data_IF_798315389126
#
_entry.id   IF_798315389126
#
_cell.length_a   1.000
_cell.length_b   1.000
_cell.length_c   1.000
_cell.angle_alpha   90.00
_cell.angle_beta   90.00
_cell.angle_gamma   90.00
#
_symmetry.space_group_name_H-M   'P 1'
#
loop_
_entity.id
_entity.type
_entity.pdbx_description
1 polymer ?
#
# COMPACT_ATOMS: atom_id res chain seq x y z
N UNK A 1 23.80 -21.19 0.20
CA UNK A 1 23.36 -20.39 -0.40
C UNK A 1 22.23 -20.64 -1.50
N UNK A 2 21.28 -20.18 -1.03
CA UNK A 2 19.90 -20.81 -1.38
C UNK A 2 18.91 -19.79 -2.78
N UNK A 3 19.23 -20.37 -3.88
CA UNK A 3 19.32 -20.11 -5.78
C UNK A 3 17.71 -18.96 -4.91
N UNK A 4 17.20 -18.06 -5.72
CA UNK A 4 15.96 -17.47 -5.86
C UNK A 4 15.39 -18.40 -6.12
N UNK A 5 14.50 -18.50 -5.49
CA UNK A 5 12.58 -19.03 -5.49
C UNK A 5 11.88 -18.48 -6.37
N UNK A 6 11.96 -18.92 -7.46
CA UNK A 6 11.52 -19.27 -8.98
C UNK A 6 10.32 -19.51 -8.85
N UNK A 7 9.23 -19.18 -8.04
CA UNK A 7 8.22 -19.98 -8.13
C UNK A 7 7.11 -20.67 -9.37
N UNK A 8 7.44 -22.25 -8.96
CA UNK A 8 6.65 -22.56 -10.27
C UNK A 8 5.46 -22.28 -10.16
N UNK A 9 4.73 -21.51 -11.36
CA UNK A 9 3.50 -21.29 -11.62
C UNK A 9 2.88 -20.39 -10.77
N UNK A 10 2.63 -19.61 -10.03
CA UNK A 10 2.27 -18.76 -9.50
C UNK A 10 2.31 -17.40 -9.60
N UNK A 11 2.15 -15.58 -10.05
CA UNK A 11 2.31 -15.01 -10.25
C UNK A 11 3.14 -14.37 -8.87
N UNK A 12 3.40 -13.15 -8.90
CA UNK A 12 3.74 -12.64 -7.90
C UNK A 12 2.62 -11.73 -6.88
N UNK A 13 3.10 -12.08 -5.37
CA UNK A 13 1.91 -11.85 -4.53
C UNK A 13 2.92 -10.63 -3.54
N UNK A 14 1.38 -10.35 -3.29
CA UNK A 14 1.85 -8.98 -2.04
C UNK A 14 3.34 -9.67 -1.23
N UNK A 15 3.21 -10.74 -0.57
CA UNK A 15 4.11 -11.14 0.01
C UNK A 15 5.69 -11.13 -0.46
N UNK A 16 5.72 -11.18 -2.14
CA UNK A 16 6.92 -10.78 -2.60
C UNK A 16 7.58 -9.52 -2.52
N UNK A 17 6.30 -8.68 -2.76
CA UNK A 17 6.63 -6.74 -2.72
C UNK A 17 7.05 -6.70 -0.58
N UNK A 18 6.75 -7.46 0.09
CA UNK A 18 6.65 -7.78 1.64
C UNK A 18 8.37 -7.69 1.76
N UNK A 19 8.75 -8.92 1.15
CA UNK A 19 9.82 -9.38 1.02
C UNK A 19 10.73 -8.53 0.76
N UNK A 20 11.02 -8.20 -0.82
CA UNK A 20 11.51 -7.06 -1.20
C UNK A 20 11.97 -5.74 -0.17
N UNK A 21 10.90 -5.32 0.26
CA UNK A 21 10.58 -4.36 1.13
C UNK A 21 11.77 -4.33 2.65
N UNK A 22 11.44 -5.76 3.35
CA UNK A 22 11.69 -6.11 4.48
C UNK A 22 14.04 -5.85 4.52
N UNK A 23 14.03 -6.42 3.01
CA UNK A 23 15.30 -6.87 2.44
C UNK A 23 15.75 -5.87 2.27
N UNK A 24 15.43 -4.40 1.58
CA UNK A 24 16.00 -3.41 1.35
C UNK A 24 16.13 -2.26 2.70
N UNK A 25 14.94 -2.81 3.47
CA UNK A 25 15.03 -1.69 5.07
C UNK A 25 15.26 -2.10 6.01
N UNK A 26 16.33 -3.54 5.70
CA UNK A 26 16.96 -4.26 6.77
C UNK A 26 17.88 -2.98 7.26
N UNK A 27 18.10 -2.96 8.73
CA UNK A 27 19.12 -2.24 9.59
C UNK A 27 20.59 -2.54 8.87
N UNK A 28 20.85 -3.00 8.88
CA UNK A 28 22.20 -3.58 8.79
C UNK A 28 22.92 -3.70 7.36
N UNK A 29 21.81 -4.37 6.63
CA UNK A 29 22.19 -4.82 4.99
C UNK A 29 21.36 -4.83 3.96
N UNK A 30 20.51 -3.51 4.51
CA UNK A 30 19.77 -3.03 3.52
C UNK A 30 20.32 -1.56 2.70
N UNK A 31 19.17 -1.45 1.69
CA UNK A 31 19.89 -0.37 0.53
C UNK A 31 20.01 1.10 1.31
N UNK A 32 21.57 1.48 1.29
CA UNK A 32 21.87 2.78 2.04
C UNK A 32 20.79 4.03 1.52
N UNK A 33 20.46 3.92 0.46
CA UNK A 33 19.36 5.13 0.10
C UNK A 33 18.25 5.14 0.86
N UNK A 34 17.46 3.73 0.93
CA UNK A 34 16.55 3.79 2.21
C UNK A 34 16.50 4.19 3.39
N UNK A 35 18.13 4.08 3.15
CA UNK A 35 18.67 4.15 5.22
C UNK A 35 18.78 6.03 5.13
N UNK A 36 18.53 6.30 4.23
CA UNK A 36 18.92 7.92 4.35
C UNK A 36 18.22 8.57 4.53
N UNK A 37 16.71 8.04 4.12
CA UNK A 37 15.50 8.90 3.96
C UNK A 37 14.87 8.68 4.94
N UNK A 38 13.81 9.30 5.50
CA UNK A 38 12.75 9.38 6.55
C UNK A 38 11.36 8.65 6.35
N UNK A 39 10.68 8.16 7.06
CA UNK A 39 9.36 7.61 6.78
C UNK A 39 8.68 8.69 6.25
N UNK A 40 8.56 10.12 6.97
CA UNK A 40 7.93 11.56 6.58
C UNK A 40 8.17 11.32 4.81
N UNK A 41 9.58 11.21 4.30
CA UNK A 41 9.68 11.36 2.87
C UNK A 41 9.32 10.32 2.04
N UNK A 42 9.04 9.14 2.50
CA UNK A 42 8.34 7.97 1.66
C UNK A 42 6.65 8.17 2.09
N UNK A 43 6.09 8.91 3.05
CA UNK A 43 5.10 9.04 3.10
C UNK A 43 4.53 10.34 1.87
N UNK A 44 5.71 11.22 1.63
CA UNK A 44 5.52 12.09 0.26
C UNK A 44 5.56 11.73 -0.88
N UNK A 45 6.56 10.37 -0.78
CA UNK A 45 6.32 9.68 -2.48
C UNK A 45 5.14 9.09 -2.44
N UNK A 46 4.65 8.37 -1.61
CA UNK A 46 3.23 7.90 -1.46
C UNK A 46 2.28 9.01 -2.83
N UNK A 47 2.53 10.14 -2.19
CA UNK A 47 1.38 11.72 -3.16
C UNK A 47 1.93 11.69 -4.32
N UNK A 48 2.97 11.71 -4.36
CA UNK A 48 3.67 11.79 -5.68
C UNK A 48 3.74 11.31 -6.71
N UNK A 49 3.76 9.67 -6.21
CA UNK A 49 3.63 8.28 -7.02
C UNK A 49 2.06 8.10 -7.50
N UNK A 50 1.35 8.61 -6.74
CA UNK A 50 -0.40 8.55 -6.33
C UNK A 50 -0.72 9.49 -7.66
N UNK A 51 0.35 10.58 -7.91
CA UNK A 51 0.37 11.47 -9.17
C UNK A 51 0.67 11.33 -10.74
N UNK A 52 1.80 10.38 -9.94
CA UNK A 52 1.81 9.24 -11.27
C UNK A 52 1.11 9.32 -11.82
N UNK A 53 0.66 7.83 -11.16
CA UNK A 53 -0.36 6.69 -11.52
C UNK A 53 -2.15 7.46 -12.05
N UNK A 54 -2.33 8.48 -11.45
CA UNK A 54 -3.18 9.39 -11.76
C UNK A 54 -3.01 10.25 -13.40
N UNK A 55 -1.70 10.48 -13.63
CA UNK A 55 -1.36 10.66 -14.84
C UNK A 55 -1.47 9.44 -15.79
N UNK A 56 -1.01 8.18 -15.91
CA UNK A 56 -1.33 7.40 -16.56
C UNK A 56 -2.72 6.88 -17.05
N UNK A 57 -3.59 6.77 -15.73
CA UNK A 57 -5.03 6.96 -15.78
C UNK A 57 -5.49 8.46 -17.30
N UNK A 58 -5.14 9.44 -16.98
CA UNK A 58 -5.70 10.45 -17.94
C UNK A 58 -5.32 10.01 -19.00
N UNK A 59 -3.94 9.58 -19.18
CA UNK A 59 -3.60 9.48 -20.50
C UNK A 59 -4.44 7.63 -21.53
N UNK A 60 -4.77 6.81 -20.18
CA UNK A 60 -6.18 6.03 -20.42
C UNK A 60 -6.85 6.09 -21.00
N UNK A 61 -7.55 7.66 -20.02
CA UNK A 61 -9.28 8.39 -20.75
C UNK A 61 -9.27 9.11 -21.67
N UNK A 62 -7.90 9.23 -22.51
CA UNK A 62 -7.75 10.32 -23.77
C UNK A 62 -8.02 9.78 -24.93
N UNK A 63 -7.51 8.05 -24.71
CA UNK A 63 -7.54 7.66 -26.26
C UNK A 63 -8.66 6.15 -25.81
N UNK A 64 -9.73 6.00 -27.45
CA UNK A 64 -10.73 5.65 -27.55
C UNK A 64 -10.67 4.05 -26.79
N UNK A 65 -9.13 3.53 -27.21
CA UNK A 65 -8.59 2.41 -27.40
C UNK A 65 -7.23 1.95 -25.94
N UNK A 66 -7.35 3.46 -25.23
CA UNK A 66 -6.18 3.31 -24.16
C UNK A 66 -6.36 2.13 -22.97
N UNK A 67 -7.48 1.90 -22.76
CA UNK A 67 -7.65 0.93 -21.71
C UNK A 67 -7.88 -0.54 -22.19
N UNK A 68 -7.69 -0.68 -23.51
CA UNK A 68 -6.59 -2.07 -24.36
C UNK A 68 -5.80 -2.34 -24.88
N UNK A 69 -5.11 -1.14 -24.70
CA UNK A 69 -3.47 -0.91 -25.24
C UNK A 69 -2.60 -1.73 -24.13
N UNK A 70 -1.42 -2.20 -24.52
CA UNK A 70 -0.58 -3.61 -23.18
C UNK A 70 0.07 -2.64 -23.06
N UNK A 71 0.58 -2.22 -23.54
CA UNK A 71 1.80 -0.88 -23.05
C UNK A 71 1.34 0.02 -21.36
N UNK A 72 -0.15 0.90 -22.00
CA UNK A 72 -0.44 2.21 -21.53
C UNK A 72 -0.82 1.36 -20.31
N UNK A 73 -1.73 -0.31 -20.34
CA UNK A 73 -1.88 -0.94 -18.64
C UNK A 73 -0.58 -1.27 -17.94
N UNK A 74 0.74 -1.63 -18.56
CA UNK A 74 1.54 -1.83 -17.94
C UNK A 74 2.59 -0.56 -17.83
N UNK A 75 1.98 0.41 -18.06
CA UNK A 75 2.70 1.85 -17.61
C UNK A 75 1.61 2.26 -15.96
N UNK A 76 0.49 1.95 -15.94
CA UNK A 76 -0.35 1.90 -15.00
C UNK A 76 0.03 1.16 -13.43
N UNK A 77 0.25 -0.43 -14.58
CA UNK A 77 0.94 -1.07 -13.72
C UNK A 77 2.03 -0.80 -13.04
N UNK A 78 2.89 -0.16 -13.82
CA UNK A 78 4.59 0.49 -13.03
C UNK A 78 4.03 1.56 -11.92
N UNK A 79 3.09 2.53 -12.02
CA UNK A 79 3.02 3.34 -11.03
C UNK A 79 2.45 2.99 -9.78
N UNK A 80 1.26 2.11 -10.08
CA UNK A 80 0.22 1.57 -9.09
C UNK A 80 1.40 0.51 -8.11
N UNK A 81 2.57 -0.35 -8.64
CA UNK A 81 3.40 -1.20 -7.75
C UNK A 81 4.52 -0.06 -7.30
N UNK A 82 4.73 0.92 -7.41
CA UNK A 82 5.48 2.02 -7.10
C UNK A 82 4.86 2.72 -5.94
N UNK A 83 3.52 3.16 -5.75
CA UNK A 83 2.47 3.75 -4.74
C UNK A 83 3.11 2.33 -4.01
N UNK A 84 2.66 1.22 -4.35
CA UNK A 84 2.86 0.22 -2.90
C UNK A 84 4.07 0.11 -2.41
N UNK A 85 5.03 -0.11 -3.32
CA UNK A 85 6.55 0.04 -2.63
C UNK A 85 6.91 0.80 -0.88
N UNK A 86 6.27 2.61 -1.92
CA UNK A 86 6.82 3.46 -1.00
C UNK A 86 5.90 3.62 -0.08
N UNK A 87 4.81 3.04 -0.16
CA UNK A 87 3.65 2.72 1.17
C UNK A 87 4.21 2.34 1.93
N UNK A 88 5.05 0.67 1.75
CA UNK A 88 5.29 -0.74 2.26
C UNK A 88 6.94 0.23 3.16
N UNK A 89 7.29 1.13 2.35
CA UNK A 89 8.78 1.91 2.86
C UNK A 89 8.43 2.56 4.55
N UNK A 90 7.74 2.97 3.92
CA UNK A 90 7.25 4.41 4.71
C UNK A 90 6.62 3.35 6.23
N UNK A 91 5.60 2.33 5.93
CA UNK A 91 5.47 1.94 7.02
C UNK A 91 6.90 0.93 7.69
N UNK A 92 7.58 0.26 7.09
CA UNK A 92 8.49 -0.80 7.51
C UNK A 92 9.56 -0.04 8.42
N UNK A 93 9.36 1.47 8.10
CA UNK A 93 10.42 2.58 8.49
C UNK A 93 10.01 3.66 9.46
N UNK A 94 8.55 3.62 9.54
CA UNK A 94 7.84 4.03 10.76
C UNK A 94 7.98 3.20 11.97
N UNK A 95 7.50 1.56 11.79
CA UNK A 95 8.04 0.55 12.71
C UNK A 95 9.09 0.58 13.58
N UNK A 96 10.44 0.95 12.52
CA UNK A 96 11.71 0.74 13.14
C UNK A 96 11.83 1.68 13.84
N UNK A 97 11.55 3.15 13.52
CA UNK A 97 11.89 4.22 14.47
C UNK A 97 10.80 4.19 15.31
N UNK A 98 9.91 3.94 15.54
CA UNK A 98 8.98 4.26 16.90
C UNK A 98 8.77 2.75 17.53
N UNK A 99 9.00 1.93 17.26
CA UNK A 99 8.85 0.71 17.70
C UNK A 99 7.94 0.26 17.66
N UNK A 100 7.13 0.15 16.87
CA UNK A 100 5.76 -0.72 16.61
C UNK A 100 5.75 -2.29 15.88
N UNK A 101 5.21 -3.57 15.19
CA UNK A 101 5.32 -4.21 15.01
C UNK A 101 4.60 -3.80 13.70
N UNK A 102 5.37 -4.01 12.17
CA UNK A 102 4.68 -3.83 11.00
C UNK A 102 3.53 -4.13 10.47
N UNK A 103 3.01 -5.41 11.31
CA UNK A 103 1.49 -5.93 10.61
C UNK A 103 0.70 -4.66 11.00
N UNK A 104 0.63 -3.95 12.61
CA UNK A 104 -0.09 -3.11 13.26
C UNK A 104 -1.00 -2.51 12.58
N UNK A 105 -0.47 -1.54 11.17
CA UNK A 105 -1.21 -0.95 10.38
C UNK A 105 -2.59 -1.50 9.48
N UNK A 106 -1.62 -3.01 9.06
CA UNK A 106 -2.87 -3.70 8.89
C UNK A 106 -4.07 -4.39 9.40
N UNK A 107 -3.56 -4.42 10.84
CA UNK A 107 -4.85 -5.11 11.67
C UNK A 107 -5.71 -3.67 12.12
N UNK A 108 -5.34 -2.63 12.18
CA UNK A 108 -5.99 -1.49 12.14
C UNK A 108 -7.22 -1.45 11.02
N UNK A 109 -6.63 -0.90 9.81
CA UNK A 109 -7.19 -0.72 8.90
C UNK A 109 -8.38 -2.18 9.04
N UNK A 110 -7.84 -3.53 8.74
CA UNK A 110 -9.13 -4.20 9.38
C UNK A 110 -9.80 -3.73 10.11
N UNK A 111 -9.68 -3.74 11.28
CA UNK A 111 -10.63 -3.85 12.37
C UNK A 111 -11.78 -1.73 12.22
N UNK A 112 -11.07 -1.24 11.87
CA UNK A 112 -11.86 0.21 11.35
C UNK A 112 -13.03 -0.25 9.91
N UNK A 113 -12.41 -0.94 8.76
CA UNK A 113 -13.19 -1.30 7.67
C UNK A 113 -14.17 -2.22 8.13
N UNK A 114 -14.11 -3.14 8.88
CA UNK A 114 -14.94 -4.10 9.15
C UNK A 114 -16.16 -3.60 9.85
N UNK A 115 -15.25 -2.79 11.20
CA UNK A 115 -16.25 -1.72 11.75
C UNK A 115 -17.17 -0.71 10.91
N UNK A 116 -16.83 -0.23 9.92
CA UNK A 116 -17.75 0.68 9.21
C UNK A 116 -18.41 -0.05 7.84
N UNK A 117 -18.18 -1.31 7.43
CA UNK A 117 -19.18 -2.52 6.91
C UNK A 117 -19.85 -3.25 7.84
N UNK A 118 -20.66 -2.93 8.63
CA UNK A 118 -21.21 -4.10 9.35
C UNK A 118 -22.15 -5.24 8.33
N UNK A 119 -22.43 -4.50 7.61
CA UNK A 119 -23.63 -5.21 6.60
C UNK A 119 -23.01 -5.98 5.99
N UNK A 120 -21.45 -6.29 6.02
CA UNK A 120 -21.19 -7.15 4.92
C UNK A 120 -21.27 -8.76 5.49
N UNK A 121 -21.57 -9.81 4.38
CA UNK A 121 -21.60 -11.02 4.77
C UNK A 121 -20.85 -11.94 5.81
N UNK A 122 -19.74 -11.78 6.03
CA UNK A 122 -18.40 -12.48 6.18
C UNK A 122 -17.76 -12.20 7.70
N UNK A 123 -18.23 -10.87 8.18
CA UNK A 123 -17.75 -10.37 9.06
C UNK A 123 -18.57 -9.58 9.88
N UNK A 124 -20.02 -9.24 9.21
CA UNK A 124 -20.80 -8.30 9.71
C UNK A 124 -21.99 -8.34 10.51
N UNK A 125 -22.98 -7.76 11.67
CA UNK A 125 -23.66 -8.29 12.62
C UNK A 125 -25.05 -8.52 12.30
N UNK A 126 -24.91 -9.11 10.89
CA UNK A 126 -26.42 -9.03 10.36
C UNK A 126 -27.25 -8.19 9.57
N UNK A 127 -26.64 -6.71 10.19
CA UNK A 127 -27.38 -5.69 9.00
C UNK A 127 -27.82 -5.77 7.71
N UNK A 128 -28.33 -5.35 7.06
CA UNK A 128 -28.34 -5.45 5.66
C UNK A 128 -28.44 -3.78 4.94
N UNK A 129 -27.77 -4.15 4.02
CA UNK A 129 -27.69 -2.51 3.16
C UNK A 129 -28.52 -2.73 1.85
N UNK A 130 -29.87 -1.97 1.19
CA UNK A 130 -30.32 -1.93 0.29
C UNK A 130 -30.02 -0.53 -0.44
N UNK A 131 -29.21 -0.04 -0.62
CA UNK A 131 -28.76 1.50 -1.45
C UNK A 131 -27.25 1.73 -1.35
N UNK A 132 -26.83 2.24 -2.12
CA UNK A 132 -25.76 3.24 -2.02
C UNK A 132 -25.33 4.32 -0.65
N UNK A 133 -26.37 4.84 -0.89
CA UNK A 133 -26.99 6.18 0.03
C UNK A 133 -26.54 5.49 1.60
N UNK A 134 -27.22 4.48 1.75
CA UNK A 134 -27.67 3.78 3.36
C UNK A 134 -26.44 3.44 3.23
N UNK A 135 -25.69 2.57 2.89
CA UNK A 135 -24.19 2.03 2.94
C UNK A 135 -23.37 3.22 3.49
N UNK A 136 -23.30 4.34 2.63
CA UNK A 136 -22.48 5.65 3.15
C UNK A 136 -23.10 6.50 4.58
N UNK A 137 -24.31 6.41 4.33
CA UNK A 137 -24.39 7.09 6.17
C UNK A 137 -23.97 6.15 7.00
N UNK A 138 -24.49 5.07 6.97
CA UNK A 138 -23.36 3.98 7.96
C UNK A 138 -22.04 4.52 8.04
N UNK A 139 -21.28 4.06 6.80
CA UNK A 139 -20.22 4.57 6.88
C UNK A 139 -19.42 6.23 7.46
N UNK A 140 -20.34 6.69 7.53
CA UNK A 140 -20.47 8.38 8.17
C UNK A 140 -20.25 8.26 9.53
N UNK A 141 -21.53 7.38 10.00
CA UNK A 141 -22.15 7.59 11.22
C UNK A 141 -20.40 6.75 12.18
N UNK A 142 -20.51 5.64 11.53
CA UNK A 142 -19.14 4.54 11.99
C UNK A 142 -18.20 5.39 12.06
N UNK A 143 -17.73 5.91 10.87
CA UNK A 143 -16.25 7.15 10.83
C UNK A 143 -16.56 8.15 12.29
N UNK A 144 -17.80 8.62 12.12
CA UNK A 144 -17.42 9.91 13.28
C UNK A 144 -17.94 9.04 14.45
N UNK A 145 -18.45 8.16 14.96
CA UNK A 145 -18.40 7.55 16.32
C UNK A 145 -17.30 6.39 16.44
N UNK A 146 -16.00 6.25 15.64
CA UNK A 146 -14.70 6.36 15.88
C UNK A 146 -13.40 7.20 16.26
N UNK A 147 -13.87 8.32 15.72
CA UNK A 147 -13.14 9.33 15.80
C UNK A 147 -13.43 10.06 17.08
N UNK A 148 -15.05 9.81 17.71
CA UNK A 148 -15.73 10.63 18.85
C UNK A 148 -14.87 9.67 20.24
N UNK A 149 -14.44 8.64 20.00
CA UNK A 149 -14.20 7.88 21.05
C UNK A 149 -12.87 7.45 21.61
N UNK A 150 -12.10 7.86 19.82
CA UNK A 150 -10.46 7.36 20.21
C UNK A 150 -9.89 6.01 20.62
N UNK A 151 -11.43 5.11 20.00
CA UNK A 151 -10.95 3.64 20.54
C UNK A 151 -11.64 2.91 19.52
N UNK A 152 -10.42 1.72 19.58
CA UNK A 152 -10.95 0.84 18.04
C UNK A 152 -11.52 -0.37 18.83
N UNK A 153 -11.73 0.03 19.92
CA UNK A 153 -13.22 -1.30 20.83
C UNK A 153 -14.22 -1.59 19.84
N UNK A 154 -14.49 -2.43 18.99
CA UNK A 154 -15.91 -2.52 18.66
C UNK A 154 -16.45 -3.47 17.47
N UNK A 155 -15.46 -4.83 17.65
CA UNK A 155 -15.90 -5.94 16.76
C UNK A 155 -14.75 -6.85 17.31
N UNK A 156 -15.48 -8.05 18.01
CA UNK A 156 -15.04 -9.10 17.96
C UNK A 156 -14.09 -9.49 16.90
N UNK A 157 -12.78 -9.80 16.95
CA UNK A 157 -12.10 -10.23 15.88
C UNK A 157 -12.52 -11.61 15.26
N UNK A 158 -13.66 -12.02 14.35
CA UNK A 158 -13.54 -13.11 14.06
C UNK A 158 -12.48 -13.07 12.86
N UNK A 159 -11.05 -13.17 12.99
CA UNK A 159 -10.57 -13.79 12.66
C UNK A 159 -10.19 -15.04 12.75
N UNK A 160 -10.22 -15.37 11.16
CA UNK A 160 -10.05 -16.91 11.24
C UNK A 160 -8.43 -17.42 11.66
N UNK A 161 -7.98 -18.27 12.36
CA UNK A 161 -6.93 -18.45 13.88
C UNK A 161 -5.73 -18.60 12.76
N UNK A 162 -6.20 -18.68 11.39
CA UNK A 162 -4.85 -18.68 10.58
C UNK A 162 -4.11 -18.25 9.41
N UNK A 163 -4.92 -16.74 9.88
CA UNK A 163 -4.69 -15.56 8.72
C UNK A 163 -3.72 -14.92 9.47
N UNK A 164 -2.72 -13.71 8.82
CA UNK A 164 -2.27 -12.77 9.48
C UNK A 164 -3.19 -11.66 9.01
N UNK A 165 -2.26 -10.40 10.16
CA UNK A 165 -3.23 -9.21 9.64
C UNK A 165 -2.86 -8.59 8.10
N UNK A 166 -1.79 -8.69 7.67
CA UNK A 166 -2.06 -8.89 6.24
C UNK A 166 -3.05 -9.47 5.19
N UNK A 167 -2.85 -10.65 5.14
CA UNK A 167 -3.81 -11.37 4.80
C UNK A 167 -5.59 -11.20 5.20
N UNK A 168 -5.21 -10.94 5.84
CA UNK A 168 -7.13 -10.31 6.69
C UNK A 168 -7.52 -8.72 5.89
N UNK A 169 -6.23 -7.87 5.39
CA UNK A 169 -6.99 -6.87 5.22
C UNK A 169 -6.92 -7.43 3.30
N UNK A 170 -6.24 -7.72 2.66
CA UNK A 170 -6.13 -8.04 1.44
C UNK A 170 -7.71 -9.11 1.10
N UNK A 171 -7.95 -10.05 1.88
CA UNK A 171 -8.70 -10.93 2.15
C UNK A 171 -10.42 -9.63 2.25
N UNK A 172 -10.11 -8.57 3.51
CA UNK A 172 -11.26 -7.20 3.29
C UNK A 172 -11.83 -6.71 2.29
N UNK A 173 -10.36 -5.97 1.59
CA UNK A 173 -10.07 -5.93 0.21
C UNK A 173 -11.19 -6.35 -1.13
N UNK A 174 -10.65 -7.71 -1.05
CA UNK A 174 -11.11 -8.37 -1.91
C UNK A 174 -12.75 -8.84 -2.08
N UNK A 175 -13.05 -8.81 -0.64
CA UNK A 175 -14.72 -9.18 -0.43
C UNK A 175 -15.51 -7.87 -0.59
N UNK A 176 -15.43 -7.00 -0.27
CA UNK A 176 -15.44 -5.36 -0.37
C UNK A 176 -16.20 -5.07 -1.88
N UNK A 177 -14.67 -5.39 -2.92
CA UNK A 177 -14.41 -5.34 -4.57
C UNK A 177 -14.95 -6.35 -5.00
N UNK A 178 -15.49 -7.45 -4.27
CA UNK A 178 -16.58 -8.85 -5.14
C UNK A 178 -17.33 -7.84 -5.72
N UNK A 179 -17.83 -8.34 -7.03
CA UNK A 179 -19.04 -8.24 -8.13
C UNK A 179 -20.45 -8.53 -7.64
N UNK A 180 -20.04 -9.73 -6.87
CA UNK A 180 -21.82 -10.17 -6.13
C UNK A 180 -21.51 -10.27 -4.59
N UNK A 181 -22.08 -9.60 -4.31
CA UNK A 181 -22.58 -9.69 -2.28
C UNK A 181 -20.97 -8.78 -2.15
N UNK A 182 -20.11 -8.18 -2.70
CA UNK A 182 -19.32 -6.84 -2.25
C UNK A 182 -20.03 -5.69 -1.23
N UNK A 183 -19.50 -4.64 -1.04
CA UNK A 183 -19.95 -3.68 -0.82
C UNK A 183 -20.44 -2.63 -1.35
N UNK A 184 -21.78 -2.11 -1.68
CA UNK A 184 -22.42 -0.98 -2.28
C UNK A 184 -21.29 0.71 -2.72
N UNK A 185 -20.84 0.85 -1.11
CA UNK A 185 -19.90 2.04 -1.34
C UNK A 185 -18.59 1.63 -2.43
N UNK A 186 -18.00 1.00 -2.05
CA UNK A 186 -17.12 0.37 -2.89
C UNK A 186 -17.11 0.13 -4.27
N UNK A 187 -18.58 -0.32 -4.88
CA UNK A 187 -18.87 -0.24 -6.08
C UNK A 187 -18.98 0.89 -6.73
N UNK A 188 -19.10 2.11 -5.77
CA UNK A 188 -19.25 3.53 -6.57
C UNK A 188 -17.93 4.03 -6.46
N UNK A 189 -16.63 3.94 -5.91
CA UNK A 189 -15.38 4.14 -6.10
C UNK A 189 -14.69 3.77 -7.20
N UNK A 190 -14.08 4.90 -7.59
CA UNK A 190 -13.12 4.42 -8.77
C UNK A 190 -11.93 4.63 -8.42
N UNK A 191 -10.54 3.67 -9.27
CA UNK A 191 -9.06 4.00 -8.89
C UNK A 191 -8.55 5.19 -8.82
N UNK A 192 -8.73 6.12 -9.23
CA UNK A 192 -8.67 7.57 -9.21
C UNK A 192 -9.45 8.21 -7.94
N UNK A 193 -10.44 8.05 -7.61
CA UNK A 193 -11.20 8.46 -6.42
C UNK A 193 -9.98 8.05 -5.15
N UNK A 194 -9.90 6.79 -5.42
CA UNK A 194 -8.90 6.36 -4.21
C UNK A 194 -7.85 6.65 -4.14
N UNK A 195 -6.82 7.15 -5.13
CA UNK A 195 -5.65 7.74 -5.41
C UNK A 195 -5.67 9.04 -4.48
N UNK A 196 -6.91 9.73 -4.77
CA UNK A 196 -6.91 11.46 -4.48
C UNK A 196 -6.82 11.28 -2.56
N UNK A 197 -7.94 9.93 -2.63
CA UNK A 197 -8.15 9.88 -0.76
C UNK A 197 -6.71 9.62 -0.05
N UNK A 198 -6.02 8.86 -1.27
CA UNK A 198 -4.70 8.34 -1.22
C UNK A 198 -3.95 9.07 -0.49
N UNK A 199 -4.21 10.38 -0.89
CA UNK A 199 -3.27 11.89 -0.91
C UNK A 199 -3.71 12.32 0.45
N UNK A 200 -5.15 12.34 0.92
CA UNK A 200 -5.07 13.17 1.98
C UNK A 200 -4.91 12.15 3.04
N UNK A 201 -4.93 10.69 3.23
CA UNK A 201 -4.56 9.76 3.91
C UNK A 201 -3.00 10.32 4.65
N UNK A 202 -2.57 10.42 3.50
CA UNK A 202 -0.88 10.50 3.69
C UNK A 202 -0.40 12.01 4.27
N UNK A 203 -1.50 13.08 3.86
CA UNK A 203 -1.39 14.40 4.75
C UNK A 203 -1.84 13.94 6.35
N UNK A 204 -3.12 13.24 6.71
CA UNK A 204 -3.43 12.70 8.13
C UNK A 204 -2.08 12.11 8.43
N UNK A 205 -1.60 11.04 7.74
CA UNK A 205 -0.13 10.30 8.31
C UNK A 205 0.81 11.26 8.79
N UNK A 206 1.07 12.66 7.60
CA UNK A 206 2.60 13.32 8.35
C UNK A 206 1.94 14.35 9.49
N UNK A 207 0.69 14.60 9.24
CA UNK A 207 0.36 15.43 11.02
C UNK A 207 0.30 14.80 11.86
N UNK A 208 0.42 12.79 12.81
CA UNK A 208 0.53 12.33 13.24
C UNK A 208 2.09 12.30 13.67
N UNK A 209 3.40 12.13 12.19
CA UNK A 209 4.17 12.31 12.81
C UNK A 209 4.85 13.58 13.25
N UNK A 210 4.12 14.07 12.98
CA UNK A 210 4.49 16.31 13.27
C UNK A 210 4.34 15.85 14.82
N UNK A 211 3.17 15.48 15.19
CA UNK A 211 2.33 15.63 16.59
C UNK A 211 3.45 14.65 17.34
N UNK A 212 3.92 13.49 16.62
CA UNK A 212 4.87 12.55 17.50
C UNK A 212 6.31 13.36 17.88
N UNK A 213 6.79 14.14 16.89
CA UNK A 213 8.16 14.81 16.97
C UNK A 213 7.99 16.05 17.83
N UNK A 214 7.21 16.33 18.44
CA UNK A 214 6.73 17.23 19.57
C UNK A 214 6.10 16.98 20.79
N UNK A 215 5.86 15.74 20.89
CA UNK A 215 5.59 15.43 22.30
C UNK A 215 6.91 14.24 22.54
N UNK A 216 7.10 14.53 23.85
CA UNK A 216 7.96 14.20 24.79
C UNK A 216 7.78 12.67 24.98
N UNK A 217 9.18 11.65 25.04
CA UNK A 217 9.34 10.45 24.80
C UNK A 217 8.54 9.30 26.35
N UNK A 218 8.41 9.91 27.22
CA UNK A 218 8.45 9.92 28.50
C UNK A 218 6.69 10.15 28.80
N UNK A 219 5.62 10.77 27.65
CA UNK A 219 4.26 11.29 27.98
C UNK A 219 3.73 10.22 27.86
N UNK A 220 2.34 9.96 28.41
CA UNK A 220 1.23 8.91 28.34
C UNK A 220 0.45 9.05 26.74
N UNK A 221 0.39 10.84 26.40
CA UNK A 221 -0.03 11.04 24.97
C UNK A 221 0.38 10.51 23.83
N UNK A 222 1.88 10.27 24.07
CA UNK A 222 2.67 9.63 23.00
C UNK A 222 2.24 8.18 22.65
N UNK A 223 1.93 7.52 23.51
CA UNK A 223 0.79 6.09 23.27
C UNK A 223 -0.21 6.66 22.32
N UNK A 224 -1.30 7.60 22.57
CA UNK A 224 -2.48 7.91 21.66
C UNK A 224 -1.82 8.24 20.60
N UNK A 225 -0.64 9.08 20.55
CA UNK A 225 -0.50 9.66 19.32
C UNK A 225 -0.15 9.06 18.08
N UNK A 226 0.96 7.62 18.93
CA UNK A 226 1.50 6.58 17.87
C UNK A 226 0.92 5.38 17.25
N UNK A 227 -0.75 5.48 18.36
CA UNK A 227 -1.80 4.51 17.72
C UNK A 227 -2.66 5.18 16.63
N UNK A 228 -2.50 6.54 16.94
CA UNK A 228 -3.23 7.37 15.62
C UNK A 228 -2.41 7.24 14.37
N UNK A 229 -1.12 7.58 14.60
CA UNK A 229 -0.14 7.19 13.37
C UNK A 229 -0.35 5.60 13.00
N UNK A 230 -0.56 4.60 13.95
CA UNK A 230 -0.35 3.61 13.42
C UNK A 230 -1.94 3.16 12.60
N UNK A 231 -3.05 3.87 13.06
CA UNK A 231 -4.18 4.19 12.24
C UNK A 231 -4.03 4.84 10.69
N UNK A 232 -3.70 5.74 10.85
CA UNK A 232 -3.34 6.86 9.32
C UNK A 232 -2.62 6.07 8.30
N UNK A 233 -1.40 5.04 9.10
CA UNK A 233 -0.25 4.56 8.03
C UNK A 233 -1.26 3.40 7.86
N UNK A 234 -2.56 2.63 8.29
CA UNK A 234 -3.32 1.88 7.78
C UNK A 234 -3.89 2.13 7.24
N UNK A 235 -5.03 3.13 6.86
CA UNK A 235 -5.71 3.75 5.99
C UNK A 235 -4.51 4.14 4.44
N UNK A 236 -3.75 4.51 4.92
CA UNK A 236 -3.08 4.54 3.59
C UNK A 236 -2.98 3.20 3.13
N UNK A 237 -2.35 2.00 3.87
CA UNK A 237 -1.88 0.79 2.87
C UNK A 237 -3.29 0.22 2.56
N UNK A 238 -4.45 0.68 3.05
CA UNK A 238 -5.98 -0.02 2.75
C UNK A 238 -6.31 0.96 1.45
N UNK A 239 -6.27 2.33 1.18
CA UNK A 239 -6.41 2.84 -0.03
C UNK A 239 -5.57 2.56 -1.88
N UNK A 240 -4.45 2.21 -0.79
CA UNK A 240 -3.55 1.53 -2.21
C UNK A 240 -3.87 0.36 -2.48
N UNK A 241 -4.15 -0.77 -1.34
CA UNK A 241 -4.49 -1.91 -1.78
C UNK A 241 -5.90 -1.98 -2.94
N UNK A 242 -7.03 -1.31 -2.09
CA UNK A 242 -8.36 -0.44 -2.75
C UNK A 242 -8.02 0.02 -4.39
N UNK A 243 -7.04 0.68 -4.72
CA UNK A 243 -6.98 1.62 -5.61
C UNK A 243 -6.43 0.12 -6.90
N UNK A 244 -5.50 -0.95 -6.10
CA UNK A 244 -4.84 -2.02 -6.91
C UNK A 244 -5.87 -2.80 -7.28
N UNK A 245 -7.39 -3.26 -6.19
CA UNK A 245 -8.29 -4.16 -6.74
C UNK A 245 -9.14 -3.29 -7.14
N UNK A 246 -9.38 -1.78 -7.53
CA UNK A 246 -10.66 -1.19 -8.72
C UNK A 246 -9.88 -1.25 -9.87
N UNK A 247 -8.34 -0.93 -9.90
CA UNK A 247 -7.53 -1.03 -10.80
C UNK A 247 -7.72 -2.45 -11.94
N UNK A 248 -8.52 -3.38 -11.08
CA UNK A 248 -8.58 -5.04 -12.03
C UNK A 248 -10.01 -4.51 -12.23
N UNK A 249 -10.53 -4.18 -11.81
CA UNK A 249 -12.52 -3.67 -12.59
C UNK A 249 -12.47 -2.56 -13.54
N UNK A 250 -11.56 -1.30 -13.24
CA UNK A 250 -11.69 -0.40 -13.91
C UNK A 250 -10.81 -0.53 -15.23
N UNK A 251 -9.97 -0.95 -15.38
CA UNK A 251 -8.73 -1.01 -16.15
C UNK A 251 -7.76 -2.51 -17.13
N UNK A 252 -8.54 -3.99 -16.12
CA UNK A 252 -8.77 -4.95 -16.45
C UNK A 252 -7.05 -5.41 -16.40
N UNK A 253 -6.59 -4.49 -15.34
CA UNK A 253 -4.85 -5.04 -14.67
C UNK A 253 -5.23 -6.39 -13.36
N UNK A 254 -4.46 -7.17 -13.88
CA UNK A 254 -4.16 -8.01 -12.52
C UNK A 254 -3.21 -7.82 -11.61
N UNK A 255 -3.68 -8.08 -10.22
CA UNK A 255 -2.68 -7.39 -8.83
C UNK A 255 -1.57 -8.18 -9.07
N UNK A 256 -1.28 -9.20 -9.54
CA UNK A 256 -0.42 -10.27 -9.36
C UNK A 256 0.83 -9.32 -10.84
N UNK A 257 0.87 -9.05 -11.74
CA UNK A 257 1.35 -8.06 -12.75
C UNK A 257 1.93 -6.49 -12.21
N UNK A 258 0.99 -6.01 -11.21
CA UNK A 258 1.45 -4.97 -10.42
C UNK A 258 2.50 -4.98 -8.85
N UNK A 259 2.08 -6.15 -8.78
CA UNK A 259 2.95 -6.89 -7.59
C UNK A 259 4.80 -7.14 -8.36
N UNK A 260 4.55 -7.81 -9.40
CA UNK A 260 5.33 -7.94 -10.41
C UNK A 260 6.30 -7.36 -10.80
N UNK A 261 5.72 -6.36 -11.15
CA UNK A 261 6.26 -4.92 -11.66
C UNK A 261 6.95 -3.98 -11.14
N UNK A 262 6.75 -3.85 -9.28
CA UNK A 262 7.24 -3.73 -8.78
C UNK A 262 8.43 -4.06 -7.76
N UNK A 263 8.26 -5.76 -7.96
CA UNK A 263 9.59 -6.51 -7.80
C UNK A 263 10.64 -6.64 -8.25
N UNK A 264 10.16 -6.43 -9.48
CA UNK A 264 10.89 -6.83 -10.89
C UNK A 264 12.00 -4.87 -10.91
N UNK A 265 10.92 -4.23 -11.15
CA UNK A 265 12.22 -2.81 -11.04
C UNK A 265 12.61 -2.57 -9.94
N UNK A 266 12.18 -2.92 -8.77
CA UNK A 266 13.04 -2.70 -7.66
C UNK A 266 14.39 -3.70 -7.56
N UNK A 267 13.97 -4.32 -7.52
CA UNK A 267 15.51 -6.02 -7.62
C UNK A 267 16.21 -5.26 -8.58
N UNK A 268 16.08 -5.32 -9.46
CA UNK A 268 16.88 -4.92 -10.99
C UNK A 268 17.47 -3.59 -10.51
N UNK A 269 17.19 -2.52 -10.48
CA UNK A 269 17.78 -1.56 -10.20
C UNK A 269 18.32 -1.47 -8.51
N UNK A 270 18.43 -2.15 -8.02
CA UNK A 270 19.26 -2.41 -6.27
C UNK A 270 20.14 -3.84 -6.68
N UNK A 271 20.94 -3.92 -7.52
CA UNK A 271 21.81 -5.31 -7.59
C UNK A 271 22.64 -5.72 -6.24
N UNK A 272 22.71 -4.36 -5.73
CA UNK A 272 23.93 -4.12 -4.17
C UNK A 272 22.89 -5.36 -3.37
N UNK A 273 21.76 -5.64 -3.10
CA UNK A 273 20.95 -6.42 -2.21
C UNK A 273 21.36 -7.57 -2.23
N UNK A 274 22.12 -8.22 -1.07
CA UNK A 274 22.27 -9.77 -0.90
C UNK A 274 21.45 -10.52 -1.63
N UNK A 275 20.13 -10.55 -1.25
CA UNK A 275 19.10 -11.66 -1.52
C UNK A 275 18.97 -11.53 -2.94
N UNK A 276 19.16 -10.67 -3.75
CA UNK A 276 19.10 -11.01 -5.23
C UNK A 276 20.35 -10.28 -6.21
N UNK A 277 21.44 -9.65 -5.33
CA UNK A 277 22.07 -9.18 -6.05
C UNK A 277 22.82 -9.94 -7.14
N UNK A 278 23.63 -9.32 -7.96
CA UNK A 278 24.74 -9.41 -8.84
C UNK A 278 26.46 -9.50 -8.74
N UNK A 279 26.19 -9.34 -6.93
CA UNK A 279 27.62 -8.64 -6.73
C UNK A 279 28.20 -7.04 -6.81
N UNK A 280 27.44 -6.29 -7.33
CA UNK A 280 27.01 -4.79 -7.64
C UNK A 280 27.54 -4.21 -5.70
N UNK A 281 28.09 -3.47 -5.55
CA UNK A 281 27.87 -3.03 -4.19
C UNK A 281 27.67 -1.46 -4.08
N UNK A 282 27.33 -1.17 -3.14
CA UNK A 282 26.63 0.26 -3.13
C UNK A 282 27.04 0.70 -1.21
N UNK A 283 28.02 1.69 -0.76
CA UNK A 283 28.54 1.81 0.31
C UNK A 283 27.82 3.05 0.61
N UNK A 284 26.94 4.20 0.17
CA UNK A 284 26.17 5.65 0.45
C UNK A 284 24.86 5.25 -0.60
N UNK A 285 24.10 6.34 0.14
CA UNK A 285 22.90 6.65 -0.48
C UNK A 285 23.20 6.99 -2.29
N UNK A 286 24.19 8.01 -2.12
CA UNK A 286 24.64 8.41 -3.51
C UNK A 286 24.92 7.15 -4.23
N UNK A 287 26.03 6.76 -4.06
CA UNK A 287 26.15 5.40 -4.99
C UNK A 287 25.31 4.65 -5.32
N UNK A 288 24.26 4.23 -4.39
CA UNK A 288 23.14 3.83 -4.68
C UNK A 288 22.35 4.42 -5.70
N UNK A 289 21.82 5.73 -5.89
CA UNK A 289 20.91 6.80 -6.60
C UNK A 289 21.61 5.93 -7.90
N UNK A 290 23.32 6.81 -7.89
CA UNK A 290 23.75 6.32 -9.29
C UNK A 290 23.92 5.34 -10.09
N UNK A 291 23.42 4.01 -9.39
CA UNK A 291 23.32 2.85 -9.45
C UNK A 291 21.93 2.54 -10.38
N UNK A 292 21.14 3.32 -9.28
CA UNK A 292 19.95 3.11 -9.75
C UNK A 292 19.46 3.76 -11.18
N UNK A 293 20.21 4.58 -11.14
CA UNK A 293 20.01 5.84 -12.20
C UNK A 293 20.91 5.54 -13.66
N UNK A 294 21.68 4.54 -13.67
CA UNK A 294 22.38 3.84 -14.57
C UNK A 294 21.02 2.38 -15.19
N UNK A 295 21.09 1.71 -13.93
CA UNK A 295 19.91 0.80 -14.33
C UNK A 295 18.56 1.06 -14.84
N UNK A 296 18.08 2.27 -14.18
CA UNK A 296 16.45 2.50 -15.25
C UNK A 296 16.72 3.21 -16.18
N UNK A 297 18.39 3.66 -16.88
CA UNK A 297 18.37 4.17 -18.07
C UNK A 297 18.60 2.68 -19.17
N UNK A 298 19.10 1.70 -18.34
CA UNK A 298 19.20 0.95 -19.58
C UNK A 298 17.85 -0.64 -20.01
N UNK A 299 17.53 -0.49 -19.17
CA UNK A 299 15.87 -0.34 -18.90
C UNK A 299 14.92 0.32 -20.09
N UNK A 300 15.23 1.67 -19.70
CA UNK A 300 14.33 2.56 -20.52
C UNK A 300 14.93 2.31 -22.31
N UNK A 301 16.08 2.02 -22.49
CA UNK A 301 16.95 1.65 -23.71
C UNK A 301 16.46 0.41 -24.44
N UNK A 302 16.22 -0.97 -23.03
CA UNK A 302 16.54 -2.05 -23.82
C UNK A 302 14.48 -2.26 -24.44
N UNK A 303 13.51 -1.79 -23.50
CA UNK A 303 12.17 -1.02 -23.82
C UNK A 303 12.26 -0.49 -25.27
N UNK A 304 13.01 -0.15 -25.85
CA UNK A 304 12.66 1.24 -26.88
C UNK A 304 13.59 0.07 -28.31
N UNK A 305 14.16 -0.92 -27.44
CA UNK A 305 14.70 -1.86 -29.03
C UNK A 305 14.34 -2.91 -29.21
N UNK A 306 13.09 -3.54 -28.42
CA UNK A 306 12.43 -4.62 -28.08
C UNK A 306 10.70 -4.18 -28.84
#
# INVERSE_FOLDING_TARGET
MSAPRSIPGGGYTLEDVVFTVERLTCPNTGCPWNKEKSSEDYIRFVCEESQEALQEIAVLAELDTGAEDPALRRALESELGDVLYVALVAIAKAAQKFGFDPLEPYHSAVLKIRGRTPYMSEWGDGSLVNSLSEAHEIWKSRKAEQKATSSVEGLPPTFPPSRSSQQDLVFTVLRLTAAEGGCPWTASQTTENLLRFLCSECHESLHEFERLSKTDENSEMRCEVLQLLISELGDVLFDVLMAIFLASRDYGLEPSNIYGSSVEKIRGRTPYISAWGDGTVAKSGAEAQAIWNVRKAMQKEAAYQG
#
